data_IF_002199128217
#
_entry.id   IF_002199128217
#
_cell.length_a   1.000
_cell.length_b   1.000
_cell.length_c   1.000
_cell.angle_alpha   90.00
_cell.angle_beta   90.00
_cell.angle_gamma   90.00
#
_symmetry.space_group_name_H-M   'P 1'
#
loop_
_entity.id
_entity.type
_entity.pdbx_description
1 polymer ?
#
# COMPACT_ATOMS: atom_id res chain seq x y z
N UNK A 1 -47.40 31.83 -89.86
CA UNK A 1 -46.60 30.56 -88.74
C UNK A 1 -46.62 30.45 -87.73
N UNK A 2 -46.14 29.66 -86.45
CA UNK A 2 -46.10 29.05 -85.41
C UNK A 2 -45.48 30.09 -84.55
N UNK A 3 -45.73 30.55 -83.62
CA UNK A 3 -45.16 31.32 -82.22
C UNK A 3 -43.81 30.09 -81.70
N UNK A 4 -42.95 31.05 -80.82
CA UNK A 4 -42.39 30.17 -79.81
C UNK A 4 -41.55 30.97 -78.59
N UNK A 5 -42.27 31.23 -77.44
CA UNK A 5 -42.04 31.83 -75.98
C UNK A 5 -41.12 30.53 -75.88
N UNK A 6 -39.87 31.07 -75.13
CA UNK A 6 -39.29 30.37 -74.27
C UNK A 6 -39.63 30.63 -73.11
N UNK A 7 -40.27 29.18 -72.37
CA UNK A 7 -40.25 29.12 -70.48
C UNK A 7 -38.57 29.19 -69.99
N UNK A 8 -38.99 30.10 -69.25
CA UNK A 8 -38.01 30.35 -67.54
C UNK A 8 -38.14 29.19 -67.00
N UNK A 9 -36.80 27.94 -66.47
CA UNK A 9 -36.77 26.90 -65.89
C UNK A 9 -36.65 27.18 -64.29
N UNK A 10 -37.92 27.25 -63.74
CA UNK A 10 -37.33 26.94 -62.00
C UNK A 10 -36.77 26.26 -61.68
N UNK A 11 -35.99 25.62 -61.00
CA UNK A 11 -35.21 24.45 -60.45
C UNK A 11 -35.74 24.28 -59.16
N UNK A 12 -36.62 23.37 -59.08
CA UNK A 12 -37.24 22.75 -57.83
C UNK A 12 -35.75 22.82 -56.54
N UNK A 13 -36.25 23.19 -55.56
CA UNK A 13 -34.80 22.73 -54.18
C UNK A 13 -35.54 21.95 -53.55
N UNK A 14 -35.31 20.59 -53.74
CA UNK A 14 -35.17 19.35 -53.12
C UNK A 14 -34.39 18.24 -53.48
N UNK A 15 -32.80 19.73 -53.37
CA UNK A 15 -31.63 18.82 -53.11
C UNK A 15 -31.44 18.69 -51.89
N UNK A 16 -31.76 17.57 -51.30
CA UNK A 16 -31.31 16.90 -50.18
C UNK A 16 -29.54 17.27 -49.46
N UNK A 17 -29.76 18.39 -48.39
CA UNK A 17 -28.44 18.14 -47.70
C UNK A 17 -28.28 16.69 -47.13
N UNK A 18 -27.07 16.24 -47.40
CA UNK A 18 -26.36 14.97 -47.09
C UNK A 18 -25.68 15.67 -45.47
N UNK A 19 -26.88 15.36 -44.28
CA UNK A 19 -26.57 16.08 -42.80
C UNK A 19 -25.98 14.90 -41.95
N UNK A 20 -25.33 13.98 -42.80
CA UNK A 20 -24.39 13.04 -42.44
C UNK A 20 -23.18 13.17 -42.04
N UNK A 21 -23.49 13.26 -40.39
CA UNK A 21 -22.01 13.52 -40.04
C UNK A 21 -21.11 12.51 -40.07
N UNK A 22 -20.09 12.71 -40.18
CA UNK A 22 -18.91 11.96 -40.47
C UNK A 22 -19.02 11.19 -39.30
N UNK A 23 -18.53 9.67 -39.21
CA UNK A 23 -18.92 8.81 -38.49
C UNK A 23 -18.03 9.23 -37.61
N UNK A 24 -18.70 9.47 -36.01
CA UNK A 24 -17.69 10.05 -34.72
C UNK A 24 -16.61 8.93 -34.54
N UNK A 25 -15.47 9.19 -35.46
CA UNK A 25 -14.03 7.94 -35.18
C UNK A 25 -14.54 7.41 -33.69
N UNK A 26 -14.33 6.20 -33.51
CA UNK A 26 -14.77 5.60 -32.38
C UNK A 26 -13.72 5.80 -31.25
N UNK A 27 -13.73 6.78 -30.54
CA UNK A 27 -12.76 7.37 -29.52
C UNK A 27 -12.48 6.10 -29.03
N UNK A 28 -11.53 5.45 -28.59
CA UNK A 28 -10.75 4.49 -28.09
C UNK A 28 -11.34 4.73 -26.37
N UNK A 29 -12.03 3.56 -26.08
CA UNK A 29 -12.50 3.54 -24.84
C UNK A 29 -11.91 4.63 -24.11
N UNK A 30 -11.79 5.36 -23.05
CA UNK A 30 -11.09 5.62 -22.30
C UNK A 30 -10.69 4.41 -21.06
N UNK A 31 -9.21 4.56 -20.51
CA UNK A 31 -8.68 3.55 -20.13
C UNK A 31 -8.18 4.15 -18.80
N UNK A 32 -8.63 3.69 -17.47
CA UNK A 32 -8.29 3.85 -15.87
C UNK A 32 -7.34 2.93 -15.24
N UNK A 33 -6.25 3.35 -14.87
CA UNK A 33 -5.41 2.18 -14.12
C UNK A 33 -5.72 2.56 -12.51
N UNK A 34 -6.68 1.46 -11.84
CA UNK A 34 -6.49 1.62 -10.30
C UNK A 34 -5.66 1.15 -9.37
N UNK A 35 -5.10 1.94 -8.97
CA UNK A 35 -3.76 1.13 -8.10
C UNK A 35 -3.90 1.12 -6.72
N UNK A 36 -4.95 1.26 -5.78
CA UNK A 36 -5.28 1.50 -4.07
C UNK A 36 -3.99 0.71 -3.51
N UNK A 37 -4.09 1.41 -2.04
CA UNK A 37 -3.95 0.49 -1.21
C UNK A 37 -4.72 0.21 -0.24
N UNK A 38 -4.85 -0.51 0.96
CA UNK A 38 -6.09 -1.05 1.38
C UNK A 38 -5.67 0.31 2.60
N UNK A 39 -7.11 0.65 3.24
CA UNK A 39 -7.25 1.67 4.47
C UNK A 39 -7.01 0.73 5.54
N UNK A 40 -6.40 0.99 6.41
CA UNK A 40 -5.59 0.32 7.89
C UNK A 40 -7.09 0.37 8.46
N UNK A 41 -7.03 -0.73 9.07
CA UNK A 41 -8.10 -1.35 9.98
C UNK A 41 -9.52 -0.60 9.43
N UNK A 42 -9.92 -0.75 7.95
CA UNK A 42 -11.21 -0.42 7.46
C UNK A 42 -11.44 -1.22 6.80
N UNK A 43 -10.74 -0.94 4.99
CA UNK A 43 -10.98 -1.64 4.04
C UNK A 43 -10.05 -2.42 3.31
N UNK A 44 -9.95 -3.59 2.73
CA UNK A 44 -9.39 -4.19 2.55
C UNK A 44 -8.77 -3.99 1.21
N UNK A 45 -7.39 -4.16 0.70
CA UNK A 45 -7.14 -3.72 -0.95
C UNK A 45 -7.65 -3.91 -1.58
N UNK A 46 -8.17 -4.84 -1.87
CA UNK A 46 -9.56 -5.57 -3.00
C UNK A 46 -10.87 -4.61 -2.90
N UNK A 47 -11.38 -4.62 -1.40
CA UNK A 47 -12.32 -3.85 -1.61
C UNK A 47 -12.08 -2.36 -1.58
N UNK A 48 -11.25 -1.73 -1.62
CA UNK A 48 -11.12 -0.44 -2.33
C UNK A 48 -10.91 -0.50 -3.62
N UNK A 49 -9.68 -1.11 -4.30
CA UNK A 49 -10.28 -1.39 -5.53
C UNK A 49 -11.61 -1.16 -6.22
N UNK A 50 -12.40 -2.10 -6.13
CA UNK A 50 -14.09 -2.60 -6.18
C UNK A 50 -14.58 -1.21 -5.79
N UNK A 51 -14.57 -0.79 -4.79
CA UNK A 51 -15.43 0.44 -4.43
C UNK A 51 -15.00 2.09 -5.63
N UNK A 52 -13.49 1.95 -5.70
CA UNK A 52 -13.25 2.74 -6.80
C UNK A 52 -13.93 2.73 -8.12
N UNK A 53 -13.44 1.24 -8.94
CA UNK A 53 -14.25 1.29 -10.03
C UNK A 53 -15.90 1.28 -10.05
N UNK A 54 -16.27 1.00 -8.86
CA UNK A 54 -18.15 0.96 -8.75
C UNK A 54 -18.01 2.30 -9.29
N UNK A 55 -17.65 3.42 -8.18
CA UNK A 55 -18.16 4.79 -8.34
C UNK A 55 -17.83 5.54 -9.97
N UNK A 56 -16.75 4.95 -10.31
CA UNK A 56 -16.09 5.33 -12.12
C UNK A 56 -17.33 4.74 -13.05
N UNK A 57 -17.57 3.64 -12.86
CA UNK A 57 -18.57 3.52 -14.10
C UNK A 57 -20.27 3.70 -13.46
N UNK A 58 -20.31 4.24 -12.32
CA UNK A 58 -21.68 5.15 -12.15
C UNK A 58 -21.81 6.35 -12.97
N UNK A 59 -20.61 6.82 -13.48
CA UNK A 59 -20.62 8.30 -14.17
C UNK A 59 -19.72 7.88 -15.86
N UNK A 60 -19.58 6.49 -16.03
CA UNK A 60 -19.00 6.49 -16.98
C UNK A 60 -19.05 4.70 -17.40
N UNK A 61 -20.29 4.23 -17.84
CA UNK A 61 -20.46 2.22 -17.45
C UNK A 61 -19.82 2.05 -18.58
N UNK A 62 -19.19 2.72 -19.55
CA UNK A 62 -18.25 1.58 -20.64
C UNK A 62 -16.72 2.20 -20.49
N UNK A 63 -16.67 2.46 -19.59
CA UNK A 63 -15.04 2.42 -19.06
C UNK A 63 -14.18 1.50 -18.77
N UNK A 64 -13.08 1.50 -19.66
CA UNK A 64 -12.30 0.19 -19.43
C UNK A 64 -11.38 0.43 -17.68
N UNK A 65 -12.07 -0.23 -16.66
CA UNK A 65 -11.03 -0.27 -15.66
C UNK A 65 -9.80 -1.49 -15.43
N UNK A 66 -8.90 -1.16 -15.40
CA UNK A 66 -7.60 -2.18 -14.90
C UNK A 66 -7.49 -1.75 -13.20
N UNK A 67 -7.44 -2.96 -12.39
CA UNK A 67 -7.27 -2.70 -10.85
C UNK A 67 -5.66 -3.54 -10.95
N UNK A 68 -5.06 -2.76 -9.85
CA UNK A 68 -4.13 -3.44 -9.56
C UNK A 68 -3.84 -3.26 -7.94
N UNK A 69 -4.82 -3.64 -7.05
CA UNK A 69 -4.40 -3.80 -5.93
C UNK A 69 -3.08 -3.96 -5.13
N UNK A 70 -2.45 -3.30 -4.51
CA UNK A 70 -1.26 -2.81 -3.86
C UNK A 70 -0.78 -3.30 -2.58
N UNK A 71 -0.66 -4.72 -2.28
CA UNK A 71 -0.46 -4.85 -0.79
C UNK A 71 1.02 -4.70 -0.12
N UNK A 72 1.25 -4.06 0.67
CA UNK A 72 2.89 -3.01 1.24
C UNK A 72 3.21 -4.42 1.76
N UNK A 73 3.07 -5.62 2.02
CA UNK A 73 3.65 -6.38 3.18
C UNK A 73 2.88 -5.99 4.77
N UNK A 74 1.57 -5.58 4.77
CA UNK A 74 0.75 -5.24 5.67
C UNK A 74 -0.05 -6.53 5.47
N UNK A 75 -1.45 -5.65 6.11
CA UNK A 75 -2.75 -6.92 6.26
C UNK A 75 -3.05 -7.56 4.87
N UNK A 76 -2.94 -8.83 4.68
CA UNK A 76 -3.57 -9.56 3.12
C UNK A 76 -2.48 -10.03 2.09
N UNK A 77 -1.30 -9.39 2.75
CA UNK A 77 0.18 -9.89 1.60
C UNK A 77 -0.06 -11.17 1.30
N UNK A 78 -0.35 -11.87 2.69
CA UNK A 78 0.53 -13.50 1.97
C UNK A 78 -0.80 -14.26 1.36
N UNK A 79 -2.34 -13.86 1.51
CA UNK A 79 -3.63 -13.98 1.23
C UNK A 79 -3.40 -13.19 -0.41
N UNK A 80 -2.84 -12.68 -0.56
CA UNK A 80 -2.89 -12.32 -2.22
C UNK A 80 -1.77 -12.66 -2.90
N UNK A 81 -0.35 -13.26 -2.40
CA UNK A 81 0.18 -13.62 -2.94
C UNK A 81 0.03 -15.60 -2.93
N UNK A 82 -0.65 -15.84 -2.11
CA UNK A 82 -1.08 -17.76 -2.32
C UNK A 82 -2.56 -17.72 -3.73
N UNK A 83 -3.24 -16.61 -3.80
CA UNK A 83 -4.44 -16.31 -4.71
C UNK A 83 -3.46 -16.45 -5.90
N UNK A 84 -2.57 -15.05 -5.93
CA UNK A 84 -2.21 -15.33 -7.54
C UNK A 84 -1.22 -16.27 -8.06
N UNK A 85 -0.67 -16.69 -6.84
CA UNK A 85 0.09 -18.15 -7.03
C UNK A 85 -0.53 -19.41 -7.23
N UNK A 86 -1.52 -19.82 -7.07
CA UNK A 86 -2.63 -20.78 -7.04
C UNK A 86 -1.98 -21.46 -5.62
N UNK A 87 -1.43 -20.89 -4.48
CA UNK A 87 -0.83 -21.53 -3.70
C UNK A 87 -1.86 -22.02 -2.62
N UNK A 88 -1.41 -22.12 -1.42
CA UNK A 88 -2.61 -22.32 -0.11
C UNK A 88 -2.35 -21.76 1.28
N UNK A 89 -2.82 -21.68 1.83
CA UNK A 89 -2.86 -20.73 3.22
C UNK A 89 -2.68 -21.91 4.54
N UNK A 90 -1.88 -22.40 5.43
CA UNK A 90 -1.94 -23.17 6.58
C UNK A 90 -2.18 -21.94 7.74
N UNK A 91 -3.50 -22.59 8.55
CA UNK A 91 -3.80 -22.18 9.47
C UNK A 91 -3.26 -22.60 10.80
N UNK A 92 -2.74 -22.06 11.73
CA UNK A 92 -2.08 -22.01 13.02
C UNK A 92 -2.82 -21.30 14.17
N UNK A 93 -3.35 -21.94 15.48
CA UNK A 93 -3.13 -21.46 16.23
C UNK A 93 -1.71 -20.51 16.63
N UNK A 94 -1.61 -19.39 17.19
CA UNK A 94 0.04 -18.47 17.31
C UNK A 94 -0.61 -17.32 18.69
N UNK A 95 0.32 -17.09 18.94
CA UNK A 95 0.49 -15.87 20.25
C UNK A 95 0.19 -15.06 19.93
N UNK A 96 -0.97 -14.04 20.01
CA UNK A 96 -1.38 -13.28 19.30
C UNK A 96 -0.11 -11.45 19.99
N UNK A 97 -0.29 -10.61 19.88
CA UNK A 97 -0.19 -9.38 20.01
C UNK A 97 0.13 -9.13 21.69
N UNK A 98 -1.05 -9.15 22.32
CA UNK A 98 -1.40 -9.24 23.16
C UNK A 98 -1.22 -10.39 24.60
N UNK A 99 -0.69 -11.31 24.09
CA UNK A 99 -0.43 -12.81 24.63
C UNK A 99 -1.56 -13.47 24.51
N UNK A 100 -2.85 -13.22 23.99
CA UNK A 100 -4.15 -13.89 24.09
C UNK A 100 -3.82 -15.20 22.73
N UNK A 101 -4.17 -16.40 23.03
CA UNK A 101 -3.99 -17.14 21.10
C UNK A 101 -5.08 -16.57 20.69
N UNK A 102 -4.56 -16.65 18.95
CA UNK A 102 -5.30 -16.36 18.03
C UNK A 102 -5.35 -17.51 16.85
N UNK A 103 -6.25 -17.78 15.98
CA UNK A 103 -5.97 -18.44 15.06
C UNK A 103 -5.29 -17.39 13.88
N UNK A 104 -4.16 -17.71 13.06
CA UNK A 104 -3.46 -16.93 12.27
C UNK A 104 -3.36 -18.01 11.46
N UNK A 105 -2.36 -17.28 10.00
CA UNK A 105 -2.32 -18.12 8.94
C UNK A 105 -0.86 -17.68 8.15
N UNK A 106 0.08 -18.66 7.78
CA UNK A 106 0.86 -17.98 6.73
C UNK A 106 0.51 -18.82 5.50
N UNK A 107 1.76 -18.64 4.40
CA UNK A 107 1.22 -18.91 3.03
C UNK A 107 2.33 -19.83 2.13
N UNK A 108 1.53 -20.69 1.52
CA UNK A 108 2.74 -21.63 0.57
C UNK A 108 2.50 -21.08 -0.91
N UNK A 109 3.55 -20.75 -1.24
CA UNK A 109 3.31 -20.12 -2.57
C UNK A 109 3.05 -21.04 -3.53
N UNK A 110 1.96 -21.11 -4.46
CA UNK A 110 2.17 -22.50 -5.80
C UNK A 110 2.80 -22.02 -6.88
N UNK A 111 2.63 -22.58 -7.78
CA UNK A 111 3.34 -23.03 -9.06
C UNK A 111 4.71 -23.65 -9.44
N UNK A 112 5.07 -23.64 -10.71
CA UNK A 112 6.49 -24.16 -10.80
C UNK A 112 7.51 -23.31 -10.35
N UNK A 113 8.02 -23.12 -9.20
CA UNK A 113 8.91 -22.57 -8.65
C UNK A 113 9.94 -23.26 -8.39
N UNK A 114 11.33 -23.02 -8.28
CA UNK A 114 12.54 -23.42 -8.17
C UNK A 114 12.74 -23.87 -6.78
N UNK A 115 12.23 -22.96 -6.02
CA UNK A 115 12.25 -22.81 -4.28
C UNK A 115 10.83 -23.46 -3.81
N UNK A 116 10.49 -24.55 -2.75
CA UNK A 116 9.74 -24.24 -2.24
C UNK A 116 9.44 -22.90 -0.89
N UNK A 117 8.43 -21.86 -0.79
CA UNK A 117 8.40 -20.50 -0.57
C UNK A 117 7.19 -20.28 0.15
N UNK A 118 7.30 -20.08 1.48
CA UNK A 118 6.33 -19.72 2.09
C UNK A 118 6.29 -18.22 1.96
N UNK A 119 5.43 -17.45 3.04
CA UNK A 119 5.13 -16.47 3.14
C UNK A 119 4.48 -15.71 4.41
N UNK A 120 4.71 -15.39 5.19
CA UNK A 120 4.67 -14.89 6.56
C UNK A 120 4.12 -13.30 6.59
N UNK A 121 2.88 -12.99 6.95
CA UNK A 121 2.76 -11.59 6.92
C UNK A 121 2.64 -11.13 9.19
N UNK A 122 3.18 -10.32 9.05
CA UNK A 122 3.76 -9.99 10.80
C UNK A 122 2.69 -10.05 11.25
N UNK A 123 1.04 -8.97 10.22
CA UNK A 123 0.32 -7.99 10.72
C UNK A 123 -0.75 -8.97 11.40
N UNK A 124 -0.30 -10.43 10.22
CA UNK A 124 -1.24 -11.44 10.82
C UNK A 124 -1.49 -12.30 12.13
N UNK A 125 -0.36 -12.10 13.16
CA UNK A 125 0.37 -12.74 14.29
C UNK A 125 0.03 -11.80 15.28
N UNK A 126 0.53 -9.84 14.87
CA UNK A 126 0.81 -9.48 15.30
C UNK A 126 0.69 -7.89 14.87
N UNK A 127 -0.16 -7.67 14.15
CA UNK A 127 -0.79 -6.71 13.83
C UNK A 127 -1.44 -5.85 14.47
N UNK A 128 -2.00 -4.29 14.02
CA UNK A 128 -2.24 -3.38 15.24
C UNK A 128 -3.72 -3.63 15.07
N UNK A 129 -4.64 -3.99 13.99
CA UNK A 129 -6.01 -4.47 14.20
C UNK A 129 -6.13 -5.87 15.16
N UNK A 130 -5.36 -6.56 15.47
CA UNK A 130 -5.56 -7.83 16.40
C UNK A 130 -4.95 -6.92 18.48
N UNK A 131 -4.93 -5.56 18.02
CA UNK A 131 -4.94 -5.36 19.28
C UNK A 131 -6.10 -4.04 19.83
N UNK A 132 -6.91 -4.76 20.67
CA UNK A 132 -8.12 -4.19 21.36
C UNK A 132 -7.75 -2.71 21.62
N UNK A 133 -8.29 -1.43 21.38
CA UNK A 133 -8.44 -0.11 21.16
C UNK A 133 -7.49 -0.04 22.92
N UNK A 134 -8.55 -0.72 23.59
CA UNK A 134 -8.25 -0.36 25.59
C UNK A 134 -7.18 -1.26 25.88
N UNK A 135 -6.78 -1.97 25.05
CA UNK A 135 -5.36 -2.69 25.23
C UNK A 135 -3.88 -2.86 24.14
N UNK A 136 -4.13 -1.05 23.96
CA UNK A 136 -3.06 -0.47 22.82
C UNK A 136 -1.83 -0.08 23.85
N UNK A 137 -1.07 -1.38 24.14
CA UNK A 137 0.38 -1.00 24.53
C UNK A 137 1.61 -1.38 24.33
N UNK A 138 2.17 -0.77 23.56
CA UNK A 138 3.41 -1.75 22.55
C UNK A 138 4.63 -1.71 23.93
N UNK A 139 4.47 -1.22 25.04
CA UNK A 139 5.73 -1.56 25.78
C UNK A 139 5.06 -2.83 26.20
N UNK A 140 4.65 -3.95 26.03
CA UNK A 140 4.10 -5.05 26.77
C UNK A 140 3.87 -5.83 25.16
N UNK A 141 3.55 -5.18 24.11
CA UNK A 141 2.93 -6.21 23.03
C UNK A 141 4.18 -6.78 22.35
N UNK A 142 4.49 -8.06 21.98
CA UNK A 142 5.00 -9.10 21.31
C UNK A 142 4.69 -9.32 19.70
N UNK A 143 5.57 -10.09 19.03
CA UNK A 143 5.95 -10.42 18.31
C UNK A 143 5.95 -12.02 18.11
N UNK A 144 5.49 -12.50 19.48
CA UNK A 144 6.21 -14.27 19.21
C UNK A 144 5.93 -14.90 18.37
N UNK A 145 4.14 -14.74 18.19
CA UNK A 145 3.05 -15.52 17.20
C UNK A 145 3.92 -15.34 15.42
N UNK A 146 4.70 -14.04 15.36
CA UNK A 146 5.24 -13.99 13.71
C UNK A 146 6.33 -15.35 14.02
N UNK A 147 6.86 -15.78 15.12
CA UNK A 147 7.86 -16.64 15.08
C UNK A 147 7.50 -17.72 14.81
N UNK A 148 6.07 -17.99 15.41
CA UNK A 148 5.26 -19.60 15.67
C UNK A 148 5.01 -19.88 14.31
N UNK A 149 5.01 -19.04 13.45
CA UNK A 149 4.27 -19.14 11.80
C UNK A 149 5.70 -19.59 11.18
N UNK A 150 6.89 -18.33 11.40
CA UNK A 150 7.88 -18.93 10.64
C UNK A 150 8.52 -20.12 11.19
N UNK A 151 8.66 -20.83 12.43
CA UNK A 151 8.82 -22.02 12.96
C UNK A 151 7.92 -23.27 12.01
N UNK A 152 6.63 -22.73 11.64
CA UNK A 152 5.79 -24.01 11.23
C UNK A 152 6.14 -23.78 10.16
N UNK A 153 6.66 -22.94 9.28
CA UNK A 153 7.08 -22.63 7.86
C UNK A 153 8.35 -23.63 7.66
N UNK A 154 9.01 -23.33 8.43
CA UNK A 154 10.35 -23.72 8.16
C UNK A 154 10.32 -25.79 8.21
N UNK A 155 9.34 -25.92 9.77
CA UNK A 155 9.09 -27.43 9.60
C UNK A 155 8.41 -28.20 8.50
N UNK A 156 7.44 -27.54 7.62
CA UNK A 156 7.36 -27.54 6.31
C UNK A 156 7.97 -28.09 5.19
N UNK A 157 9.89 -27.85 6.23
CA UNK A 157 11.24 -28.10 4.49
C UNK A 157 10.94 -26.69 3.77
N UNK A 158 10.68 -25.37 3.82
CA UNK A 158 10.48 -24.51 2.82
C UNK A 158 12.27 -23.79 2.66
N UNK A 159 12.74 -23.60 1.44
CA UNK A 159 13.70 -22.93 1.11
C UNK A 159 13.71 -21.23 0.95
N UNK A 160 12.44 -20.75 1.15
CA UNK A 160 12.74 -19.25 1.22
C UNK A 160 11.34 -18.66 2.10
N UNK A 161 11.79 -17.91 2.59
CA UNK A 161 10.82 -16.84 3.41
C UNK A 161 10.63 -15.73 3.39
N UNK A 162 9.08 -15.31 2.93
CA UNK A 162 8.75 -14.36 2.62
C UNK A 162 8.81 -13.06 3.47
N UNK A 163 9.06 -12.48 4.47
CA UNK A 163 8.65 -11.79 5.48
C UNK A 163 7.66 -10.45 4.98
N UNK A 164 6.60 -10.66 5.19
CA UNK A 164 5.75 -8.80 4.96
C UNK A 164 5.82 -8.39 6.33
N UNK A 165 6.58 -7.21 6.65
CA UNK A 165 6.69 -6.44 7.67
C UNK A 165 5.87 -4.39 7.40
N UNK A 166 4.20 -4.92 7.40
CA UNK A 166 3.22 -4.20 7.91
C UNK A 166 2.45 -3.87 8.66
N UNK A 167 1.92 -2.33 9.36
CA UNK A 167 0.48 -2.47 10.22
C UNK A 167 0.86 -3.50 11.63
N UNK A 168 2.11 -3.15 11.50
CA UNK A 168 2.63 -3.72 13.63
C UNK A 168 1.74 -3.20 14.25
N UNK A 169 1.48 -4.04 15.61
CA UNK A 169 0.69 -3.38 16.68
C UNK A 169 2.03 -3.81 18.03
N UNK A 170 3.08 -4.10 17.84
CA UNK A 170 4.62 -3.99 18.56
C UNK A 170 5.70 -2.81 18.44
N UNK A 171 6.04 -3.00 19.88
CA UNK A 171 7.36 -2.32 19.39
C UNK A 171 8.32 -3.17 20.47
N UNK A 172 8.81 -4.49 19.96
CA UNK A 172 9.24 -5.34 20.79
C UNK A 172 10.70 -5.44 19.43
N UNK A 173 11.36 -5.03 19.04
CA UNK A 173 12.27 -5.49 18.49
C UNK A 173 12.29 -6.41 17.26
N UNK A 174 11.74 -7.66 17.68
CA UNK A 174 11.25 -9.00 17.31
C UNK A 174 12.15 -9.92 18.18
N UNK A 175 11.91 -9.20 19.08
CA UNK A 175 12.43 -10.22 20.47
C UNK A 175 12.14 -11.47 20.75
N UNK A 176 10.46 -11.14 20.39
CA UNK A 176 9.51 -12.19 20.62
C UNK A 176 9.22 -12.96 19.79
N UNK A 177 9.61 -12.67 18.64
CA UNK A 177 9.86 -13.38 17.48
C UNK A 177 10.94 -14.06 17.23
N UNK A 178 12.18 -13.84 17.86
CA UNK A 178 13.35 -14.46 18.38
C UNK A 178 12.82 -15.38 19.22
N UNK A 179 12.40 -15.06 19.75
CA UNK A 179 12.44 -16.00 21.19
C UNK A 179 12.03 -17.14 20.76
N UNK A 180 10.89 -17.09 20.03
CA UNK A 180 9.83 -18.62 19.43
C UNK A 180 10.39 -19.32 18.41
N UNK A 181 11.64 -18.58 17.77
CA UNK A 181 12.88 -19.54 16.64
C UNK A 181 13.74 -20.21 17.55
N UNK A 182 14.09 -19.51 19.16
CA UNK A 182 14.91 -20.48 19.72
C UNK A 182 15.94 -19.68 20.49
N UNK A 183 15.91 -17.98 20.36
CA UNK A 183 16.87 -17.13 20.74
C UNK A 183 16.77 -17.02 22.24
N UNK A 184 17.45 -16.89 22.77
CA UNK A 184 17.45 -16.47 24.79
C UNK A 184 18.04 -15.28 24.96
N UNK A 185 17.16 -14.03 25.83
CA UNK A 185 17.91 -12.49 25.78
C UNK A 185 18.73 -12.96 27.28
N UNK A 186 19.60 -12.10 27.44
CA UNK A 186 19.67 -12.29 29.12
C UNK A 186 19.73 -10.70 29.97
N UNK A 187 19.21 -10.44 30.92
CA UNK A 187 19.52 -8.94 31.19
C UNK A 187 21.16 -9.03 31.64
N UNK A 188 21.35 -7.83 32.62
CA UNK A 188 22.52 -7.43 33.68
C UNK A 188 23.38 -8.53 34.54
N UNK A 189 22.08 -9.25 34.72
CA UNK A 189 22.13 -10.02 35.88
C UNK A 189 22.62 -11.31 35.49
N UNK A 190 22.61 -11.60 33.96
CA UNK A 190 22.76 -12.95 33.44
C UNK A 190 21.18 -13.53 33.62
N UNK A 191 20.43 -13.07 33.76
CA UNK A 191 18.75 -14.19 34.12
C UNK A 191 18.74 -13.93 32.58
N UNK A 192 17.55 -15.05 32.58
CA UNK A 192 17.12 -14.65 31.19
C UNK A 192 15.87 -13.91 31.43
N UNK A 193 15.47 -13.19 29.57
CA UNK A 193 14.40 -12.48 30.15
C UNK A 193 13.37 -13.13 29.27
N UNK A 194 12.13 -13.33 30.22
CA UNK A 194 10.77 -13.98 29.86
C UNK A 194 10.62 -14.10 28.40
N UNK A 195 10.42 -14.90 27.57
CA UNK A 195 9.40 -14.79 26.41
C UNK A 195 8.28 -14.22 26.64
N UNK A 196 7.97 -13.28 24.97
CA UNK A 196 7.37 -12.59 24.67
C UNK A 196 6.54 -11.36 25.85
N UNK A 197 8.12 -10.76 26.45
CA UNK A 197 7.73 -9.25 27.53
C UNK A 197 7.49 -8.53 27.06
N UNK A 198 7.38 -8.12 25.63
CA UNK A 198 7.29 -6.89 24.91
C UNK A 198 7.92 -6.18 24.95
N UNK A 199 7.98 -5.02 24.50
CA UNK A 199 9.24 -3.94 24.28
C UNK A 199 9.86 -3.19 25.36
N UNK A 200 9.46 -3.11 26.61
CA UNK A 200 9.73 -2.86 27.59
C UNK A 200 10.91 -3.72 28.08
N UNK A 201 10.77 -4.91 28.09
CA UNK A 201 12.03 -5.89 28.73
C UNK A 201 13.05 -5.78 28.24
N UNK A 202 13.42 -4.58 27.12
CA UNK A 202 14.66 -4.65 26.20
C UNK A 202 15.47 -3.26 26.75
N UNK A 203 15.00 -2.76 27.65
CA UNK A 203 15.58 -1.74 28.58
C UNK A 203 16.75 -2.35 29.58
N UNK A 204 16.74 -3.69 29.85
CA UNK A 204 17.87 -4.28 30.35
C UNK A 204 18.52 -5.14 30.12
N UNK A 205 18.47 -5.54 28.63
CA UNK A 205 19.08 -6.49 27.53
C UNK A 205 20.64 -6.04 27.91
N UNK A 206 21.28 -7.70 28.15
CA UNK A 206 22.65 -7.25 27.97
C UNK A 206 23.24 -8.47 26.89
N UNK A 207 22.80 -9.52 26.59
CA UNK A 207 23.08 -10.51 25.67
C UNK A 207 22.08 -11.00 25.31
N UNK A 208 22.38 -11.87 23.97
CA UNK A 208 21.54 -12.85 23.43
C UNK A 208 22.44 -14.21 23.26
N UNK A 209 21.68 -15.18 23.22
CA UNK A 209 22.58 -16.68 22.80
C UNK A 209 21.40 -17.05 21.18
N UNK A 210 22.43 -17.17 20.54
CA UNK A 210 21.37 -17.71 18.94
C UNK A 210 21.66 -19.40 18.66
N UNK A 211 22.59 -19.99 19.61
CA UNK A 211 22.27 -21.33 19.73
C UNK A 211 21.57 -22.21 19.48
N UNK A 212 20.48 -21.61 20.41
CA UNK A 212 19.30 -22.71 20.84
C UNK A 212 18.28 -22.14 19.27
N UNK A 213 18.70 -21.33 18.17
CA UNK A 213 17.94 -20.93 16.89
C UNK A 213 17.68 -22.08 16.31
N UNK A 214 16.37 -22.27 15.45
CA UNK A 214 16.15 -22.98 14.70
C UNK A 214 16.62 -23.58 13.16
N UNK A 215 17.16 -24.86 13.48
CA UNK A 215 18.40 -24.90 12.54
C UNK A 215 18.51 -25.11 11.21
N UNK A 216 17.23 -24.74 10.65
CA UNK A 216 16.65 -24.17 9.17
C UNK A 216 16.98 -23.41 8.69
N UNK A 217 17.40 -22.40 9.90
CA UNK A 217 17.27 -20.91 9.46
C UNK A 217 18.66 -20.88 8.87
N UNK A 218 19.91 -21.86 8.90
CA UNK A 218 20.76 -21.41 8.13
C UNK A 218 20.65 -21.74 6.93
N UNK A 219 20.26 -22.95 6.46
CA UNK A 219 19.53 -23.05 4.60
C UNK A 219 18.45 -22.50 3.78
N UNK A 220 18.02 -21.41 4.73
CA UNK A 220 16.73 -21.23 3.90
C UNK A 220 17.10 -19.52 3.79
N UNK A 221 16.60 -18.76 2.79
CA UNK A 221 16.94 -17.43 2.21
C UNK A 221 15.59 -16.88 2.88
N UNK A 222 16.27 -15.83 3.43
CA UNK A 222 15.10 -14.82 4.39
C UNK A 222 14.91 -13.64 3.62
N UNK A 223 13.55 -13.25 3.13
CA UNK A 223 13.65 -11.59 2.69
C UNK A 223 12.10 -11.27 3.53
N UNK A 224 12.51 -9.66 3.85
CA UNK A 224 11.48 -9.05 4.48
C UNK A 224 11.36 -7.84 3.82
N UNK A 225 10.05 -8.21 3.45
CA UNK A 225 9.36 -6.14 2.58
C UNK A 225 8.36 -5.54 3.79
N UNK A 226 9.69 -4.32 3.55
CA UNK A 226 9.46 -3.65 4.35
C UNK A 226 9.98 -2.33 4.23
N UNK A 227 9.25 -1.31 4.62
CA UNK A 227 9.95 0.35 5.10
C UNK A 227 11.34 0.42 4.91
N UNK A 228 12.29 0.20 4.13
CA UNK A 228 13.71 0.81 4.74
C UNK A 228 13.99 2.36 4.85
N UNK A 229 12.91 3.00 5.02
CA UNK A 229 13.46 4.23 5.75
C UNK A 229 13.37 4.31 7.12
N UNK A 230 12.30 3.38 7.50
CA UNK A 230 12.36 2.90 9.19
C UNK A 230 13.37 2.80 10.12
N UNK A 231 13.80 3.50 10.70
CA UNK A 231 15.26 3.30 11.24
C UNK A 231 15.11 2.81 12.96
N UNK A 232 15.67 1.87 13.88
CA UNK A 232 15.68 1.36 14.84
C UNK A 232 15.58 2.33 15.77
N UNK A 233 16.91 3.67 16.13
CA UNK A 233 16.82 4.56 17.01
C UNK A 233 17.29 5.93 16.83
N UNK A 234 17.04 6.98 17.52
CA UNK A 234 17.45 8.29 17.07
C UNK A 234 16.02 8.90 16.90
N UNK A 235 16.22 10.35 16.40
CA UNK A 235 15.06 11.43 16.56
C UNK A 235 13.78 11.34 15.50
N UNK A 236 14.25 9.84 14.24
CA UNK A 236 13.48 9.63 13.69
C UNK A 236 13.15 8.01 13.73
N UNK A 237 13.62 7.15 15.18
CA UNK A 237 13.32 6.17 15.63
C UNK A 237 11.49 5.35 15.33
N UNK A 238 11.51 4.13 15.09
CA UNK A 238 10.28 3.65 14.99
C UNK A 238 9.68 4.05 16.27
N UNK A 239 10.22 4.47 17.88
CA UNK A 239 9.55 4.18 18.97
C UNK A 239 8.95 5.80 18.91
N UNK A 240 9.41 6.71 18.25
CA UNK A 240 9.32 8.05 18.38
C UNK A 240 7.99 8.31 16.71
N UNK A 241 8.46 7.66 15.82
CA UNK A 241 7.43 8.14 14.71
C UNK A 241 6.23 7.16 14.76
N UNK A 242 6.47 6.23 15.39
CA UNK A 242 4.84 4.96 15.02
C UNK A 242 4.30 4.60 16.52
N UNK A 243 5.43 4.99 17.79
CA UNK A 243 4.58 3.98 19.09
C UNK A 243 3.51 5.15 19.33
N UNK A 244 3.25 6.19 19.19
CA UNK A 244 2.00 7.34 19.21
C UNK A 244 0.63 6.61 18.83
N UNK A 245 0.47 6.27 17.50
CA UNK A 245 -0.26 5.32 17.14
C UNK A 245 -0.25 3.58 16.96
N UNK A 246 0.18 3.41 18.36
CA UNK A 246 -0.08 2.00 18.06
C UNK A 246 -0.71 2.50 20.18
N UNK A 247 -0.32 3.33 20.18
CA UNK A 247 -0.91 3.72 21.89
C UNK A 247 0.17 4.40 23.00
N UNK A 248 1.63 4.37 22.67
CA UNK A 248 2.37 4.95 23.43
C UNK A 248 2.07 6.47 23.94
N UNK A 249 1.98 6.81 25.59
CA UNK A 249 2.17 8.12 25.34
C UNK A 249 3.72 8.33 25.33
N UNK A 250 3.77 9.99 25.45
CA UNK A 250 5.51 10.61 25.54
C UNK A 250 6.29 9.92 26.65
N UNK A 251 6.24 9.52 26.92
CA UNK A 251 7.05 8.99 28.46
C UNK A 251 7.21 7.22 28.44
N UNK A 252 5.82 6.73 27.28
CA UNK A 252 6.44 5.71 27.06
C UNK A 252 6.79 5.26 25.75
N UNK A 253 7.26 6.46 25.08
CA UNK A 253 8.32 6.71 23.58
C UNK A 253 9.68 6.57 24.02
N UNK A 254 9.98 7.65 25.53
CA UNK A 254 11.35 7.57 25.26
C UNK A 254 11.80 6.35 26.08
N UNK A 255 10.96 5.51 26.80
CA UNK A 255 11.01 4.40 27.70
C UNK A 255 11.22 3.23 26.42
N UNK A 256 10.82 3.06 24.99
CA UNK A 256 10.92 2.67 23.97
C UNK A 256 12.11 3.05 23.18
N UNK A 257 12.72 4.27 22.95
CA UNK A 257 13.76 4.67 22.50
C UNK A 257 14.62 3.95 23.32
N UNK A 258 14.75 4.24 24.58
CA UNK A 258 15.97 3.66 25.50
C UNK A 258 15.86 2.04 25.27
N UNK A 259 14.84 1.22 25.48
CA UNK A 259 14.65 -0.11 25.60
C UNK A 259 15.58 -0.84 24.00
N UNK A 260 15.00 0.16 23.09
CA UNK A 260 15.39 0.07 21.51
C UNK A 260 16.90 0.29 20.99
N UNK A 261 17.68 1.32 21.80
CA UNK A 261 18.93 1.71 21.78
C UNK A 261 19.57 0.75 22.51
N UNK A 262 19.26 -0.14 23.68
CA UNK A 262 19.86 -0.78 24.60
C UNK A 262 19.98 -2.44 23.45
N UNK A 263 19.25 -2.97 23.21
CA UNK A 263 18.73 -3.82 22.10
C UNK A 263 19.47 -3.76 20.95
N UNK A 264 19.76 -2.25 20.26
CA UNK A 264 20.60 -2.12 19.56
C UNK A 264 22.08 -1.77 19.55
N UNK A 265 22.67 -2.22 20.97
CA UNK A 265 24.25 -1.98 20.97
C UNK A 265 24.18 -3.45 21.29
N UNK A 266 23.52 -4.42 22.15
CA UNK A 266 23.72 -5.76 21.88
C UNK A 266 23.80 -6.22 20.43
N UNK A 267 22.32 -6.06 19.61
CA UNK A 267 22.29 -6.96 18.20
C UNK A 267 23.60 -6.07 17.38
N UNK A 268 23.96 -5.25 17.40
CA UNK A 268 25.27 -4.47 16.70
C UNK A 268 26.27 -5.37 17.07
N UNK A 269 26.83 -5.42 18.27
CA UNK A 269 28.31 -6.29 19.14
C UNK A 269 27.98 -8.13 17.95
N UNK A 270 26.92 -8.36 18.24
CA UNK A 270 26.54 -9.72 17.65
C UNK A 270 26.92 -9.77 16.30
N UNK A 271 26.30 -8.92 15.57
CA UNK A 271 26.40 -8.75 14.22
C UNK A 271 28.06 -8.37 13.30
N UNK A 272 28.62 -7.28 14.21
CA UNK A 272 29.92 -7.06 14.21
C UNK A 272 29.76 -5.26 13.16
N UNK A 273 28.45 -4.39 13.34
CA UNK A 273 28.19 -3.55 12.94
C UNK A 273 27.00 -2.76 13.24
N UNK A 274 26.54 -1.50 13.32
CA UNK A 274 26.04 -0.64 13.96
C UNK A 274 24.62 -0.94 13.43
N UNK A 275 23.30 -1.29 13.59
CA UNK A 275 22.40 -1.36 12.92
C UNK A 275 21.17 -0.56 13.51
N UNK A 276 21.72 0.43 14.63
CA UNK A 276 20.49 1.36 14.70
C UNK A 276 20.22 2.33 13.96
N UNK A 277 20.56 2.57 13.20
CA UNK A 277 20.18 3.39 11.95
C UNK A 277 19.98 2.76 10.52
N UNK A 278 19.90 1.45 10.09
CA UNK A 278 20.41 0.77 9.57
C UNK A 278 19.27 0.63 8.22
N UNK A 279 18.83 0.87 7.04
CA UNK A 279 17.45 0.98 6.49
C UNK A 279 17.06 -0.22 6.67
N UNK A 280 15.88 0.17 7.29
CA UNK A 280 14.74 -1.22 7.39
C UNK A 280 14.74 -1.47 8.55
N UNK A 281 15.67 -1.08 9.68
CA UNK A 281 15.98 -1.65 10.87
C UNK A 281 14.66 -1.51 12.14
N UNK A 282 14.31 -0.66 12.14
CA UNK A 282 12.81 0.07 12.19
C UNK A 282 11.68 -0.70 12.22
N UNK A 283 11.37 -1.15 10.70
CA UNK A 283 10.49 -2.22 10.01
C UNK A 283 9.33 -2.89 11.39
N UNK A 284 8.07 -2.35 11.81
CA UNK A 284 7.12 -3.43 12.24
C UNK A 284 7.85 -3.00 13.49
N UNK A 285 8.34 -1.90 14.48
CA UNK A 285 8.10 -2.06 15.77
C UNK A 285 9.57 -1.77 16.09
N UNK A 286 10.58 -2.76 15.04
CA UNK A 286 12.03 -2.83 14.97
C UNK A 286 12.11 -4.27 14.70
N UNK A 287 11.08 -4.85 14.62
CA UNK A 287 11.39 -6.50 14.06
C UNK A 287 12.20 -6.70 12.70
N UNK A 288 12.49 -5.64 12.05
CA UNK A 288 13.15 -5.73 10.51
C UNK A 288 15.10 -5.69 11.62
N UNK A 289 15.06 -5.56 12.42
CA UNK A 289 16.22 -5.63 13.42
C UNK A 289 16.32 -7.34 13.56
N UNK A 290 15.56 -7.82 14.59
CA UNK A 290 15.44 -8.94 14.10
C UNK A 290 15.77 -9.85 13.21
N UNK A 291 15.01 -9.36 12.10
CA UNK A 291 15.55 -10.06 10.98
C UNK A 291 16.88 -10.02 10.43
N UNK A 292 17.17 -8.63 10.30
CA UNK A 292 18.58 -8.50 10.06
C UNK A 292 19.44 -9.37 11.38
N UNK A 293 19.50 -9.66 12.26
CA UNK A 293 20.44 -10.75 13.24
C UNK A 293 19.83 -12.50 12.89
N UNK A 294 18.63 -12.67 12.11
CA UNK A 294 18.36 -13.97 11.32
C UNK A 294 19.11 -13.86 9.78
N UNK A 295 20.01 -13.11 9.17
CA UNK A 295 20.42 -12.97 8.12
C UNK A 295 19.65 -12.56 7.26
N UNK A 296 18.47 -11.85 7.04
CA UNK A 296 17.53 -11.65 5.87
C UNK A 296 17.88 -10.65 5.50
N UNK A 297 17.51 -10.34 4.02
CA UNK A 297 17.90 -9.41 3.31
C UNK A 297 16.50 -8.61 3.44
N UNK A 298 16.27 -7.38 4.06
CA UNK A 298 15.55 -6.52 4.19
C UNK A 298 15.55 -5.65 2.39
N UNK A 299 14.39 -5.46 1.92
CA UNK A 299 13.96 -5.02 0.69
C UNK A 299 12.51 -4.06 0.53
N UNK A 300 13.10 -2.96 -0.29
CA UNK A 300 12.12 -2.32 -0.17
C UNK A 300 10.71 -2.37 -0.55
N UNK A 301 9.42 -2.08 -0.06
CA UNK A 301 7.74 -3.33 -0.67
C UNK A 301 7.95 -2.57 -1.49
N UNK A 302 8.37 -2.03 -2.43
CA UNK A 302 8.04 -1.60 -3.73
C UNK A 302 8.33 -2.66 -5.10
N UNK A 303 9.90 -2.61 -4.34
CA UNK A 303 10.24 -3.65 -5.44
C UNK A 303 9.81 -5.54 -4.77
N UNK A 304 9.60 -5.67 -3.58
CA UNK A 304 9.00 -7.02 -3.33
C UNK A 304 7.12 -6.77 -4.19
N UNK A 305 6.75 -5.92 -4.34
CA UNK A 305 5.30 -5.70 -4.69
C UNK A 305 5.30 -5.71 -6.12
N UNK A 306 6.42 -5.49 -6.80
CA UNK A 306 6.71 -5.05 -8.34
C UNK A 306 6.62 -6.72 -8.75
N UNK A 307 8.16 -7.34 -7.41
CA UNK A 307 8.68 -8.52 -8.21
C UNK A 307 7.39 -9.88 -8.42
N UNK A 308 6.22 -9.67 -7.20
CA UNK A 308 5.36 -10.53 -6.43
C UNK A 308 3.78 -10.35 -7.59
N UNK A 309 3.64 -8.84 -7.43
CA UNK A 309 2.04 -9.06 -7.80
C UNK A 309 2.39 -8.27 -9.53
N UNK A 310 3.34 -8.20 -10.41
CA UNK A 310 4.00 -7.96 -11.67
C UNK A 310 3.61 -6.39 -12.11
N UNK A 311 3.32 -5.96 -11.05
CA UNK A 311 3.22 -3.90 -11.21
C UNK A 311 4.61 -3.42 -12.17
N UNK A 312 4.72 -3.93 -13.02
CA UNK A 312 5.61 -3.43 -13.90
C UNK A 312 4.95 -2.40 -14.92
N UNK A 313 5.91 -1.50 -15.59
CA UNK A 313 5.62 0.00 -16.30
C UNK A 313 4.68 -0.60 -17.14
N UNK A 314 4.50 -2.13 -17.84
CA UNK A 314 3.10 -2.33 -18.82
C UNK A 314 2.34 -1.85 -17.97
N UNK A 315 1.83 -1.77 -16.80
CA UNK A 315 0.67 -2.06 -16.25
C UNK A 315 0.11 -0.49 -16.44
N UNK A 316 0.94 0.58 -16.78
CA UNK A 316 1.04 2.27 -17.00
C UNK A 316 0.47 2.30 -18.31
N UNK A 317 1.25 1.58 -19.40
CA UNK A 317 0.88 1.54 -20.88
C UNK A 317 -0.87 1.50 -21.17
N UNK A 318 -0.60 2.10 -22.13
CA UNK A 318 -2.70 2.52 -22.90
C UNK A 318 -3.44 2.73 -21.48
N UNK A 319 -2.96 3.53 -20.75
CA UNK A 319 -3.73 4.34 -19.77
C UNK A 319 -3.71 5.68 -20.29
N UNK A 320 -5.32 6.71 -19.51
CA UNK A 320 -5.05 7.83 -20.11
C UNK A 320 -5.39 8.58 -18.70
N UNK A 321 -5.41 7.96 -17.15
CA UNK A 321 -5.67 7.90 -15.84
C UNK A 321 -5.30 6.91 -14.75
N UNK A 322 -4.73 7.04 -13.86
CA UNK A 322 -4.88 6.73 -12.75
C UNK A 322 -5.09 7.16 -11.18
N UNK A 323 -5.87 6.33 -10.81
CA UNK A 323 -6.68 6.09 -9.24
C UNK A 323 -5.45 5.75 -8.71
N UNK A 324 -5.33 6.14 -7.25
CA UNK A 324 -4.96 5.58 -6.12
C UNK A 324 -5.53 6.10 -5.07
N UNK A 325 -4.97 5.11 -3.54
CA UNK A 325 -5.90 5.19 -3.03
C UNK A 325 -5.01 4.83 -1.01
N UNK A 326 -5.47 5.63 -0.31
CA UNK A 326 -5.13 5.30 0.97
C UNK A 326 -5.83 5.16 2.23
N UNK A 327 -5.56 5.12 3.60
CA UNK A 327 -6.18 5.69 4.55
C UNK A 327 -6.18 6.65 5.39
N UNK A 328 -4.69 6.88 5.32
CA UNK A 328 -4.52 8.78 5.21
C UNK A 328 -3.19 9.32 4.63
N UNK A 329 -3.87 9.90 3.78
CA UNK A 329 -2.79 10.92 3.15
C UNK A 329 -2.27 12.07 3.55
N UNK A 330 -0.92 12.24 4.13
CA UNK A 330 -0.55 13.32 4.83
C UNK A 330 1.11 13.14 4.62
N UNK A 331 2.36 14.07 4.85
CA UNK A 331 3.83 14.38 5.01
C UNK A 331 4.52 13.02 5.28
N UNK A 332 3.38 11.74 5.72
CA UNK A 332 4.65 10.68 5.58
C UNK A 332 4.13 9.65 4.27
N UNK A 333 3.38 10.23 3.09
CA UNK A 333 2.95 9.18 2.29
C UNK A 333 4.26 9.36 1.03
N UNK A 334 4.94 10.58 0.97
CA UNK A 334 6.21 10.91 0.32
C UNK A 334 6.92 9.73 0.47
N UNK A 335 7.30 9.13 2.28
CA UNK A 335 8.09 8.34 2.56
C UNK A 335 8.08 7.23 2.42
N UNK A 336 7.92 6.23 1.39
CA UNK A 336 7.77 4.91 1.17
C UNK A 336 6.21 4.70 1.52
N UNK A 337 4.87 5.45 1.52
CA UNK A 337 3.67 4.85 1.12
C UNK A 337 3.66 4.60 -0.48
N UNK A 338 2.55 3.89 -0.57
CA UNK A 338 1.73 3.41 -1.73
C UNK A 338 1.57 4.19 -2.79
N UNK A 339 0.38 5.33 -2.14
CA UNK A 339 0.34 6.01 -3.24
C UNK A 339 1.47 6.84 -3.92
N UNK A 340 2.50 7.09 -3.12
CA UNK A 340 3.84 8.00 -3.97
C UNK A 340 4.45 7.10 -4.84
N UNK A 341 4.52 5.70 -4.77
CA UNK A 341 5.00 5.20 -5.96
C UNK A 341 4.40 4.87 -6.91
N UNK A 342 2.99 4.65 -6.69
CA UNK A 342 2.39 4.68 -7.80
C UNK A 342 2.56 6.28 -8.57
N UNK A 343 2.18 7.51 -8.26
CA UNK A 343 2.80 8.66 -8.47
C UNK A 343 3.58 8.87 -9.57
N UNK A 344 4.88 8.04 -8.99
CA UNK A 344 6.44 8.20 -9.61
C UNK A 344 6.39 7.51 -10.57
N UNK A 345 5.58 5.93 -10.90
CA UNK A 345 5.61 5.27 -11.90
C UNK A 345 4.67 6.12 -13.60
N UNK A 346 3.66 6.57 -12.39
CA UNK A 346 2.33 7.12 -13.68
C UNK A 346 3.11 8.38 -14.20
N UNK A 347 4.19 8.98 -13.79
CA UNK A 347 4.55 10.24 -13.93
C UNK A 347 5.94 9.78 -14.95
N UNK A 348 6.40 8.47 -14.99
CA UNK A 348 7.24 8.63 -16.20
C UNK A 348 6.52 8.36 -17.29
N UNK A 349 5.46 7.45 -17.47
CA UNK A 349 4.32 7.33 -18.42
C UNK A 349 3.28 8.55 -18.80
N UNK A 350 3.81 9.81 -18.16
CA UNK A 350 2.93 11.45 -18.40
C UNK A 350 1.69 11.20 -17.90
N UNK A 351 1.19 9.84 -17.34
CA UNK A 351 -0.23 9.95 -16.52
C UNK A 351 -0.63 10.94 -15.58
N UNK A 352 -1.52 11.38 -15.42
CA UNK A 352 -2.29 11.92 -14.01
C UNK A 352 -2.83 11.14 -13.46
N UNK A 353 -2.65 11.66 -12.47
CA UNK A 353 -2.80 10.46 -10.96
C UNK A 353 -3.77 11.25 -9.87
N UNK A 354 -4.92 10.51 -9.64
CA UNK A 354 -5.53 11.24 -8.22
C UNK A 354 -5.96 9.97 -7.18
N UNK A 355 -5.57 10.76 -6.15
CA UNK A 355 -5.69 10.02 -5.03
C UNK A 355 -6.77 10.18 -3.92
N UNK A 356 -7.43 8.86 -3.52
CA UNK A 356 -8.64 9.45 -2.89
C UNK A 356 -8.61 9.23 -1.38
N UNK A 357 -8.32 9.92 0.01
CA UNK A 357 -7.94 9.08 0.71
C UNK A 357 -8.86 9.36 2.20
N UNK A 358 -8.91 8.43 3.13
CA UNK A 358 -9.79 8.21 3.81
C UNK A 358 -9.74 9.37 4.88
N UNK A 359 -8.32 10.02 4.92
CA UNK A 359 -8.34 10.99 5.43
C UNK A 359 -7.13 12.03 4.90
N UNK A 360 -7.06 13.42 5.11
CA UNK A 360 -6.38 13.96 4.65
C UNK A 360 -5.72 14.75 5.73
N UNK A 361 -4.41 14.90 6.07
CA UNK A 361 -3.80 14.27 7.14
C UNK A 361 -2.89 15.90 6.62
N UNK A 362 -2.20 16.19 7.98
CA UNK A 362 -1.36 17.69 8.22
C UNK A 362 -0.04 17.77 6.59
N UNK A 363 0.45 18.69 6.13
CA UNK A 363 0.90 18.98 4.97
C UNK A 363 1.22 18.18 4.16
N UNK A 364 -0.09 17.86 3.74
CA UNK A 364 -0.60 16.55 2.68
C UNK A 364 -0.32 17.10 1.43
N UNK A 365 -0.20 18.14 0.89
CA UNK A 365 0.49 19.38 -0.27
C UNK A 365 1.61 18.89 -0.32
N UNK A 366 2.78 18.35 0.21
CA UNK A 366 4.10 17.71 -0.61
C UNK A 366 3.65 16.08 -1.14
N UNK A 367 2.18 15.88 -1.32
CA UNK A 367 1.92 15.33 -2.05
C UNK A 367 2.24 15.29 -3.62
N UNK A 368 1.93 17.16 -3.87
CA UNK A 368 2.04 17.19 -5.17
C UNK A 368 3.38 17.64 -5.80
N UNK A 369 4.38 17.27 -4.90
CA UNK A 369 5.95 17.15 -5.40
C UNK A 369 6.08 15.98 -6.08
N UNK A 370 5.42 14.89 -5.65
CA UNK A 370 5.80 13.66 -6.03
C UNK A 370 5.14 12.99 -7.57
N UNK A 371 3.85 13.84 -7.72
CA UNK A 371 3.72 13.25 -8.45
C UNK A 371 2.16 13.09 -8.69
N UNK A 372 1.12 13.28 -7.65
CA UNK A 372 -0.48 12.99 -7.05
C UNK A 372 -1.18 14.76 -7.95
N UNK A 373 -1.83 14.09 -9.06
CA UNK A 373 -2.04 15.91 -9.86
C UNK A 373 -3.54 16.38 -9.04
N UNK A 374 -4.17 15.26 -8.22
CA UNK A 374 -5.06 15.78 -7.27
C UNK A 374 -5.45 14.52 -6.24
N UNK A 375 -5.63 14.97 -4.87
CA UNK A 375 -6.40 13.86 -3.80
C UNK A 375 -7.24 14.92 -3.56
N UNK A 376 -8.47 13.46 -2.95
CA UNK A 376 -9.90 14.16 -1.88
C UNK A 376 -9.78 13.32 -0.96
N UNK A 377 -10.32 14.21 -0.22
CA UNK A 377 -10.81 13.17 1.16
C UNK A 377 -12.43 12.29 0.97
N UNK A 378 -12.67 10.95 0.85
CA UNK A 378 -13.89 10.14 1.42
C UNK A 378 -14.57 11.14 2.11
N UNK A 379 -14.38 11.23 2.61
CA UNK A 379 -15.53 12.69 3.76
C UNK A 379 -16.65 13.47 3.25
N UNK A 380 -17.47 13.22 3.45
CA UNK A 380 -18.76 14.17 2.94
C UNK A 380 -19.05 15.06 4.06
N UNK A 381 -18.39 15.16 4.91
CA UNK A 381 -18.72 16.08 6.31
C UNK A 381 -18.18 15.08 7.54
N UNK A 382 -18.06 16.39 8.64
CA UNK A 382 -17.68 15.31 10.17
C UNK A 382 -19.03 14.49 10.44
N UNK A 383 -17.95 13.34 10.49
CA UNK A 383 -18.79 12.17 11.52
C UNK A 383 -17.91 11.27 11.92
N UNK A 384 -18.06 10.92 13.10
CA UNK A 384 -16.95 9.85 14.09
C UNK A 384 -16.60 9.04 12.91
N UNK A 385 -15.12 8.55 13.48
CA UNK A 385 -14.25 7.40 13.03
C UNK A 385 -14.82 5.60 12.87
N UNK A 386 -15.73 5.99 13.84
CA UNK A 386 -16.08 4.42 13.82
C UNK A 386 -17.56 4.72 12.46
N UNK A 387 -18.20 5.21 12.52
CA UNK A 387 -19.42 5.61 11.42
C UNK A 387 -18.68 5.63 9.87
N UNK A 388 -17.28 6.53 10.08
CA UNK A 388 -16.51 6.43 9.28
C UNK A 388 -15.76 5.06 8.27
N UNK A 389 -15.31 4.58 9.17
CA UNK A 389 -14.72 3.04 9.07
C UNK A 389 -15.91 2.05 8.96
N UNK A 390 -17.15 1.99 9.25
CA UNK A 390 -18.49 1.79 8.91
C UNK A 390 -18.74 1.90 7.68
N UNK A 391 -18.88 2.51 7.31
CA UNK A 391 -19.38 3.04 5.70
C UNK A 391 -18.39 3.57 5.13
N UNK A 392 -17.41 3.04 5.05
CA UNK A 392 -16.07 3.43 4.18
C UNK A 392 -16.50 2.73 3.00
N UNK A 393 -16.90 1.72 2.39
CA UNK A 393 -17.25 1.29 1.48
C UNK A 393 -18.23 2.36 0.19
N UNK A 394 -19.22 3.11 0.84
CA UNK A 394 -19.92 3.84 0.00
C UNK A 394 -19.42 5.41 -0.07
N UNK A 395 -18.71 5.75 1.54
CA UNK A 395 -17.72 7.13 1.12
C UNK A 395 -17.21 6.55 -0.22
N UNK A 396 -16.02 5.94 -0.39
CA UNK A 396 -15.11 5.68 -1.22
C UNK A 396 -15.99 5.42 -2.67
N UNK A 397 -17.15 4.79 -2.65
CA UNK A 397 -18.12 4.58 -3.77
C UNK A 397 -17.70 6.12 -4.28
N UNK A 398 -18.22 6.65 -3.25
CA UNK A 398 -19.45 8.18 -3.59
C UNK A 398 -18.66 9.11 -3.87
N UNK A 399 -17.15 8.81 -3.27
CA UNK A 399 -16.29 10.11 -3.57
C UNK A 399 -15.45 9.74 -4.44
N UNK A 400 -15.43 8.61 -5.41
CA UNK A 400 -14.90 8.30 -6.27
C UNK A 400 -15.92 8.42 -8.11
N UNK A 401 -16.76 8.33 -7.92
CA UNK A 401 -18.03 9.74 -8.50
C UNK A 401 -18.09 10.77 -8.43
N UNK A 402 -17.85 11.39 -7.25
CA UNK A 402 -17.97 12.61 -7.38
C UNK A 402 -16.48 13.47 -7.91
N UNK A 403 -15.52 12.76 -7.89
CA UNK A 403 -14.02 12.93 -8.69
C UNK A 403 -14.49 12.88 -10.54
N UNK A 404 -14.83 11.89 -10.59
CA UNK A 404 -15.37 12.00 -12.12
C UNK A 404 -16.14 12.54 -12.28
N UNK A 405 -17.35 12.78 -11.65
CA UNK A 405 -18.09 13.98 -12.46
C UNK A 405 -17.78 15.49 -12.50
N UNK A 406 -16.60 15.90 -11.17
CA UNK A 406 -15.94 17.12 -11.57
C UNK A 406 -15.00 17.02 -12.67
N UNK A 407 -14.32 15.54 -13.44
CA UNK A 407 -13.02 14.88 -14.53
C UNK A 407 -13.86 15.21 -15.55
N UNK A 408 -15.46 15.26 -15.57
CA UNK A 408 -16.10 14.92 -16.74
C UNK A 408 -16.55 16.50 -17.31
N UNK A 409 -16.90 17.34 -16.21
CA UNK A 409 -17.41 18.86 -16.34
C UNK A 409 -16.04 19.12 -17.04
N UNK A 410 -14.52 18.91 -16.26
CA UNK A 410 -13.80 19.83 -16.70
C UNK A 410 -13.18 19.34 -18.58
N UNK A 411 -13.25 18.26 -18.91
CA UNK A 411 -13.32 17.68 -20.37
C UNK A 411 -14.36 18.11 -21.02
N UNK A 412 -15.09 18.67 -20.39
CA UNK A 412 -16.34 19.18 -21.03
C UNK A 412 -15.85 20.64 -21.55
N UNK A 413 -15.66 21.39 -20.33
CA UNK A 413 -15.30 22.93 -20.65
C UNK A 413 -14.01 22.46 -21.98
N UNK A 414 -12.83 21.62 -21.90
CA UNK A 414 -12.41 22.14 -23.30
C UNK A 414 -12.42 21.81 -24.39
N UNK A 415 -13.47 20.95 -24.60
CA UNK A 415 -14.18 20.59 -26.00
C UNK A 415 -14.74 21.85 -26.15
N UNK A 416 -15.64 22.95 -25.29
CA UNK A 416 -16.13 24.26 -26.00
C UNK A 416 -14.88 25.23 -26.30
N UNK A 417 -13.59 25.40 -25.87
CA UNK A 417 -12.81 26.11 -26.65
C UNK A 417 -12.44 25.82 -27.60
N UNK A 418 -11.81 24.43 -27.61
CA UNK A 418 -12.00 24.03 -29.32
C UNK A 418 -12.67 24.01 -30.23
N UNK A 419 -13.67 23.77 -30.34
CA UNK A 419 -14.96 24.29 -31.37
C UNK A 419 -15.58 25.99 -31.12
N UNK A 420 -15.32 27.48 -30.12
CA UNK A 420 -15.05 28.15 -30.66
C UNK A 420 -13.95 28.89 -31.55
N UNK A 421 -12.76 27.84 -31.46
CA UNK A 421 -11.65 28.20 -32.22
C UNK A 421 -11.70 27.95 -33.31
N UNK A 422 -12.60 26.94 -33.95
CA UNK A 422 -13.04 26.79 -35.68
C UNK A 422 -14.60 27.43 -36.11
N UNK A 423 -14.62 28.78 -35.41
CA UNK A 423 -15.92 29.43 -36.12
C UNK A 423 -15.54 30.54 -36.37
N UNK A 424 -14.44 30.89 -36.33
CA UNK A 424 -13.49 32.30 -37.06
C UNK A 424 -13.06 32.03 -38.58
N UNK A 425 -14.03 31.42 -39.26
CA UNK A 425 -13.96 31.14 -40.89
C UNK A 425 -13.15 32.28 -41.64
N UNK A 426 -11.54 31.93 -42.13
CA UNK A 426 -11.42 33.39 -42.66
C UNK A 426 -12.34 33.47 -44.30
N UNK A 427 -13.61 34.85 -44.22
CA UNK A 427 -13.62 35.16 -45.42
C UNK A 427 -12.82 35.83 -46.05
N UNK A 428 -11.66 35.02 -46.86
CA UNK A 428 -11.26 35.92 -47.98
C UNK A 428 -11.79 36.27 -48.95
N UNK A 429 -11.74 37.90 -48.86
CA UNK A 429 -12.15 38.99 -49.75
C UNK A 429 -11.06 38.44 -50.96
N UNK A 430 -11.73 38.38 -51.97
CA UNK A 430 -10.81 38.91 -53.24
C UNK A 430 -11.16 40.24 -53.68
N UNK A 431 -10.28 40.68 -54.35
CA UNK A 431 -9.93 42.27 -54.80
C UNK A 431 -9.85 42.07 -56.29
N UNK A 432 -11.13 42.58 -57.12
CA UNK A 432 -11.33 43.03 -58.41
C UNK A 432 -10.09 43.17 -59.01
N UNK A 433 -9.71 42.36 -60.55
CA UNK A 433 -8.96 42.61 -61.47
C UNK A 433 -9.60 42.69 -63.03
#
# INVERSE_FOLDING_TARGET
MVAQVIPIQIRKIDELIDVSMPPKRAESPLRILVCPSGFKESLDTLVVADCIERGIKRVLPDVIVRKAPLFDGGEGFAHALVTTTGGELRQLEVTGPVKIPLISHYGILGGDRSKKTAVVEMAAAAGLRLVPKDSRDPTITTTYGVGELMRAALEEGVERLIIGCGDSGTNDGGAGMLQALGARFFDNHGNELAPASGGIALCTVADVDLSGLHPRLKQVEIEAACNCQNILCGPKGVARVYGPQKGATLAEVELLDTALNAYASVISRKLGRDISTAPGSGASGGMGTGLLLLGAALRPRYEAVTEYFGINDDLFRNCHLVFTAEGRLDSQTPQGKIPAEVALRAKKHGLPVIALAGTVGPDAAANYLIGIDAFASIMQGPISLEVAMADAERLLTDAAESVMRVLMLGKSLRVRDSVANRGSSSVLVQPLK
#
